data_IF_416107062075
#
_entry.id   IF_416107062075
#
_cell.length_a   1.000
_cell.length_b   1.000
_cell.length_c   1.000
_cell.angle_alpha   90.00
_cell.angle_beta   90.00
_cell.angle_gamma   90.00
#
_symmetry.space_group_name_H-M   'P 1'
#
loop_
_entity.id
_entity.type
_entity.pdbx_description
1 polymer ?
#
# COMPACT_ATOMS: atom_id res chain seq x y z
N UNK A 1 7.38 -9.14 -8.14
CA UNK A 1 6.38 -9.84 -8.36
C UNK A 1 5.44 -9.87 -9.47
N UNK A 2 5.26 -11.53 -10.36
CA UNK A 2 4.23 -11.55 -11.15
C UNK A 2 2.81 -11.05 -10.88
N UNK A 3 2.35 -10.69 -9.89
CA UNK A 3 0.81 -10.12 -9.35
C UNK A 3 0.78 -8.60 -9.98
N UNK A 4 1.62 -8.14 -9.16
CA UNK A 4 2.08 -6.51 -9.21
C UNK A 4 2.48 -6.05 -10.84
N UNK A 5 3.16 -6.92 -11.35
CA UNK A 5 3.37 -7.27 -13.08
C UNK A 5 1.75 -6.97 -13.78
N UNK A 6 1.23 -8.02 -13.49
CA UNK A 6 0.49 -7.93 -14.37
C UNK A 6 -1.07 -7.16 -14.22
N UNK A 7 -0.70 -6.37 -12.72
CA UNK A 7 -1.68 -5.41 -12.22
C UNK A 7 -1.63 -4.31 -13.59
N UNK A 8 -0.15 -3.82 -13.17
CA UNK A 8 0.03 -2.82 -13.50
C UNK A 8 -0.18 -2.87 -15.48
N UNK A 9 0.12 -3.93 -15.88
CA UNK A 9 0.04 -4.19 -17.49
C UNK A 9 -1.83 -3.84 -18.01
N UNK A 10 -2.13 -4.20 -17.17
CA UNK A 10 -3.85 -4.24 -17.51
C UNK A 10 -4.15 -2.67 -17.28
N UNK A 11 -3.41 -1.77 -16.51
CA UNK A 11 -3.01 -0.83 -16.08
C UNK A 11 -3.22 0.04 -17.81
N UNK A 12 -2.42 0.03 -18.42
CA UNK A 12 -1.51 0.56 -19.41
C UNK A 12 -0.32 1.69 -19.29
N UNK A 13 0.13 2.54 -20.03
CA UNK A 13 1.36 3.31 -19.89
C UNK A 13 1.36 3.97 -18.57
N UNK A 14 0.33 4.80 -18.49
CA UNK A 14 0.36 5.67 -17.07
C UNK A 14 0.56 5.05 -15.62
N UNK A 15 -0.01 3.53 -15.68
CA UNK A 15 0.26 3.06 -14.72
C UNK A 15 1.04 2.14 -14.60
N UNK A 16 1.86 1.75 -15.78
CA UNK A 16 3.26 1.30 -16.04
C UNK A 16 4.18 2.33 -15.71
N UNK A 17 3.83 3.71 -15.72
CA UNK A 17 5.19 4.37 -14.98
C UNK A 17 4.61 4.83 -13.42
N UNK A 18 3.34 4.54 -13.20
CA UNK A 18 3.20 4.21 -11.79
C UNK A 18 3.95 3.10 -11.60
N UNK A 19 3.50 1.91 -11.56
CA UNK A 19 4.68 0.71 -10.97
C UNK A 19 6.50 1.15 -10.97
N UNK A 20 7.09 1.76 -11.82
CA UNK A 20 8.21 2.40 -11.84
C UNK A 20 8.34 3.08 -10.41
N UNK A 21 7.52 3.79 -9.83
CA UNK A 21 7.65 4.54 -9.28
C UNK A 21 7.54 3.72 -7.42
N UNK A 22 6.87 2.83 -7.55
CA UNK A 22 6.54 2.00 -6.42
C UNK A 22 7.99 1.48 -5.76
N UNK A 23 8.56 1.45 -5.14
CA UNK A 23 9.83 1.15 -4.51
C UNK A 23 9.60 0.76 -2.60
N UNK A 24 10.66 0.21 -2.47
CA UNK A 24 10.95 -0.18 -0.64
C UNK A 24 11.10 1.12 -0.42
N UNK A 25 10.37 1.22 1.05
CA UNK A 25 11.06 2.23 1.66
C UNK A 25 11.67 1.89 2.96
N UNK A 26 12.83 1.22 2.73
CA UNK A 26 13.40 0.65 3.99
C UNK A 26 14.91 1.58 4.20
N UNK A 27 15.00 2.53 4.08
CA UNK A 27 16.23 3.21 4.40
C UNK A 27 16.00 3.91 5.54
N UNK A 28 15.37 4.06 6.28
CA UNK A 28 14.67 4.44 7.89
C UNK A 28 13.84 3.57 7.84
N UNK A 29 13.75 3.58 9.40
CA UNK A 29 13.33 2.57 10.89
C UNK A 29 11.99 2.85 10.75
N UNK A 30 10.94 1.76 10.87
CA UNK A 30 9.60 2.48 10.74
C UNK A 30 9.08 2.68 9.45
N UNK A 31 9.27 3.26 8.62
CA UNK A 31 8.51 3.45 7.20
C UNK A 31 7.91 2.33 6.27
N UNK A 32 7.24 2.00 5.90
CA UNK A 32 6.27 1.39 5.77
C UNK A 32 6.88 0.66 4.45
N UNK A 33 7.41 -0.45 4.04
CA UNK A 33 8.24 -1.14 3.07
C UNK A 33 7.89 -0.89 1.63
N UNK A 34 6.57 -0.63 1.55
CA UNK A 34 5.85 -0.08 0.05
C UNK A 34 5.28 1.26 -0.05
N UNK A 35 5.26 2.00 -1.27
CA UNK A 35 4.67 3.26 -1.13
C UNK A 35 4.40 3.10 -2.65
N UNK A 36 3.01 3.23 -2.96
CA UNK A 36 2.59 3.92 -4.34
C UNK A 36 1.56 5.07 -4.30
N UNK A 37 2.64 5.88 -5.35
CA UNK A 37 2.68 7.52 -5.44
C UNK A 37 1.33 7.71 -6.54
N UNK A 38 -0.10 7.18 -5.80
CA UNK A 38 -1.13 7.22 -7.29
C UNK A 38 -1.96 7.75 -6.03
N UNK A 39 -2.99 8.63 -6.72
CA UNK A 39 -4.34 9.44 -5.73
C UNK A 39 -5.34 8.37 -6.10
N UNK A 40 -5.91 8.28 -5.37
CA UNK A 40 -7.34 7.65 -5.72
C UNK A 40 -8.10 7.91 -4.44
N UNK A 41 -9.39 8.09 -4.78
CA UNK A 41 -10.83 8.30 -4.21
C UNK A 41 -10.56 9.14 -2.56
N UNK A 42 -9.65 10.45 -3.28
CA UNK A 42 -9.34 11.04 -1.99
C UNK A 42 -8.53 10.80 -0.99
N UNK A 43 -7.34 10.09 -1.77
CA UNK A 43 -6.26 9.34 -0.91
C UNK A 43 -5.29 9.94 -1.57
N UNK A 44 -4.25 10.73 -1.06
CA UNK A 44 -2.73 11.17 -2.14
C UNK A 44 -1.84 10.01 -2.77
N UNK A 45 -2.31 8.36 -1.60
CA UNK A 45 -1.16 7.82 -2.18
C UNK A 45 -1.70 6.37 -1.34
N UNK A 46 -0.95 5.30 -1.30
CA UNK A 46 -0.95 3.89 -0.82
C UNK A 46 0.38 3.45 0.17
N UNK A 47 0.21 3.33 1.19
CA UNK A 47 1.84 2.71 1.85
C UNK A 47 1.40 1.54 2.27
N UNK A 48 2.06 0.38 1.93
CA UNK A 48 1.91 -1.02 2.83
C UNK A 48 3.26 -1.20 3.48
N UNK A 49 2.44 -2.04 4.60
CA UNK A 49 3.95 -2.56 5.52
C UNK A 49 3.51 -4.14 5.36
N UNK A 50 4.41 -4.57 5.25
CA UNK A 50 4.69 -5.83 4.77
C UNK A 50 4.76 -6.84 5.91
N UNK A 51 4.28 -8.12 6.41
CA UNK A 51 4.59 -8.95 7.42
C UNK A 51 4.31 -10.22 7.09
N UNK A 52 5.07 -11.23 7.42
CA UNK A 52 5.00 -12.60 7.74
C UNK A 52 4.89 -13.59 9.00
N UNK A 53 3.97 -14.27 8.76
CA UNK A 53 3.45 -15.28 10.03
C UNK A 53 2.53 -14.64 11.25
N UNK A 54 3.13 -14.53 12.35
CA UNK A 54 2.76 -13.64 13.29
C UNK A 54 3.36 -12.55 13.74
N UNK A 55 3.99 -12.24 12.96
CA UNK A 55 5.14 -10.85 13.33
C UNK A 55 3.95 -9.80 13.02
N UNK A 56 4.23 -9.08 13.92
CA UNK A 56 3.25 -7.33 14.08
C UNK A 56 3.93 -6.45 14.36
N UNK A 57 3.34 -5.20 13.69
CA UNK A 57 4.20 -4.20 13.79
C UNK A 57 4.57 -3.40 14.62
N UNK A 58 6.33 -2.75 14.45
CA UNK A 58 6.79 -2.28 15.58
C UNK A 58 5.88 -0.81 16.12
N UNK A 59 6.47 -0.90 17.24
CA UNK A 59 5.75 1.12 17.93
C UNK A 59 6.12 1.89 17.20
N UNK A 60 7.37 1.72 15.83
CA UNK A 60 7.63 2.95 15.45
C UNK A 60 6.96 2.72 14.15
N UNK A 61 6.79 1.47 13.39
CA UNK A 61 6.20 1.23 12.15
C UNK A 61 4.43 1.55 12.30
N UNK A 62 4.01 1.21 13.51
CA UNK A 62 2.29 2.06 14.28
C UNK A 62 2.47 3.29 14.01
N UNK A 63 3.66 3.97 14.22
CA UNK A 63 3.61 5.44 14.23
C UNK A 63 3.62 6.34 13.20
N UNK A 64 4.26 5.53 12.37
CA UNK A 64 4.33 6.23 10.94
C UNK A 64 3.47 5.87 9.47
N UNK A 65 2.77 4.76 10.26
CA UNK A 65 0.98 4.40 9.67
C UNK A 65 0.56 5.30 9.45
N UNK A 66 0.01 5.71 11.43
CA UNK A 66 -0.91 6.50 11.68
C UNK A 66 -0.56 8.06 11.07
N UNK A 67 0.61 8.32 11.23
CA UNK A 67 1.16 9.59 10.95
C UNK A 67 0.75 9.81 8.96
N UNK A 68 1.14 8.67 8.55
CA UNK A 68 1.02 8.91 7.03
C UNK A 68 -0.76 8.84 6.90
N UNK A 69 -1.44 7.95 7.57
CA UNK A 69 -2.98 7.73 7.22
C UNK A 69 -3.59 9.66 7.41
N UNK A 70 -3.00 10.46 8.82
CA UNK A 70 -3.52 11.31 8.78
C UNK A 70 -3.24 12.24 7.82
N UNK A 71 -2.10 12.43 7.37
CA UNK A 71 -1.29 13.39 5.95
C UNK A 71 -2.43 12.98 5.16
N UNK A 72 -3.47 11.68 4.95
CA UNK A 72 -4.16 11.54 3.41
C UNK A 72 -3.62 10.52 2.88
N UNK A 73 -3.00 9.52 2.99
CA UNK A 73 -2.70 8.32 2.88
C UNK A 73 -3.51 7.22 3.03
N UNK A 74 -3.93 6.23 2.30
CA UNK A 74 -4.42 4.88 2.24
C UNK A 74 -3.12 3.87 2.70
N UNK A 75 -3.62 3.67 4.68
CA UNK A 75 -2.35 2.62 4.73
C UNK A 75 -2.24 1.43 5.54
N UNK A 76 -1.84 0.38 5.20
CA UNK A 76 -2.34 -1.18 5.34
C UNK A 76 -1.15 -2.01 5.62
N UNK A 77 -1.47 -2.97 6.56
CA UNK A 77 -0.15 -4.19 6.69
C UNK A 77 -1.27 -4.72 6.30
N UNK A 78 0.06 -6.00 5.77
CA UNK A 78 -0.28 -7.12 4.46
C UNK A 78 0.79 -7.80 4.77
N UNK A 79 -0.06 -9.38 4.93
CA UNK A 79 0.62 -10.22 5.59
C UNK A 79 0.84 -11.23 4.09
N UNK A 80 1.97 -10.88 3.39
CA UNK A 80 2.36 -11.53 2.50
C UNK A 80 2.09 -10.77 0.60
N UNK A 81 2.56 -11.21 -0.03
CA UNK A 81 2.55 -10.29 -1.14
C UNK A 81 1.11 -10.84 -1.39
N UNK A 82 0.29 -11.85 -1.64
CA UNK A 82 -0.76 -11.80 -2.24
C UNK A 82 -2.00 -10.63 -1.46
N UNK A 83 -2.23 -10.40 -0.30
CA UNK A 83 -2.77 -9.26 0.22
C UNK A 83 -2.20 -7.90 -0.42
N UNK A 84 -0.68 -7.76 -0.58
CA UNK A 84 -0.92 -6.67 -1.12
C UNK A 84 -1.23 -6.25 -2.21
N UNK A 85 -0.64 -7.17 -3.46
CA UNK A 85 -1.25 -7.29 -4.58
C UNK A 85 -2.86 -7.22 -4.73
N UNK A 86 -3.63 -7.57 -4.18
CA UNK A 86 -4.91 -7.67 -3.87
C UNK A 86 -5.29 -5.80 -3.80
N UNK A 87 -4.53 -5.77 -2.50
CA UNK A 87 -4.58 -4.32 -2.33
C UNK A 87 -4.38 -3.27 -3.47
N UNK A 88 -3.67 -3.40 -3.76
CA UNK A 88 -3.03 -2.55 -4.94
C UNK A 88 -3.71 -2.51 -6.28
N UNK A 89 -4.26 -3.57 -6.63
CA UNK A 89 -5.48 -3.52 -7.31
C UNK A 89 -6.57 -2.69 -7.00
N UNK A 90 -7.08 -3.30 -5.99
CA UNK A 90 -8.87 -2.52 -5.51
C UNK A 90 -8.21 -1.40 -5.46
N UNK A 91 -7.15 -0.43 -5.19
CA UNK A 91 -6.85 0.46 -4.69
C UNK A 91 -7.02 1.28 -6.42
N UNK A 92 -6.08 0.66 -7.46
CA UNK A 92 -5.86 1.32 -8.44
C UNK A 92 -7.06 1.35 -9.15
N UNK A 93 -7.84 0.07 -9.43
CA UNK A 93 -8.91 0.02 -10.20
C UNK A 93 -10.25 0.01 -9.42
N UNK A 94 -10.35 -0.42 -8.41
CA UNK A 94 -11.90 -0.15 -7.71
C UNK A 94 -11.58 0.55 -6.40
N UNK A 95 -11.12 1.93 -6.69
CA UNK A 95 -10.72 3.18 -5.12
C UNK A 95 -11.95 3.10 -4.83
N UNK A 96 -13.23 3.62 -5.40
CA UNK A 96 -14.67 3.71 -5.07
C UNK A 96 -14.99 2.84 -4.13
N UNK A 97 -15.02 1.10 -4.11
CA UNK A 97 -15.23 0.25 -3.43
C UNK A 97 -14.12 0.02 -1.97
N UNK A 98 -13.25 1.09 -1.60
CA UNK A 98 -12.68 0.81 -0.58
C UNK A 98 -13.29 1.32 0.64
N UNK A 99 -13.29 0.92 1.83
CA UNK A 99 -13.82 1.52 2.86
C UNK A 99 -13.00 2.49 3.43
N UNK A 100 -13.61 3.48 3.52
CA UNK A 100 -12.97 4.90 4.43
C UNK A 100 -13.00 4.60 5.91
N UNK A 101 -11.59 3.68 6.05
CA UNK A 101 -11.56 3.52 7.38
C UNK A 101 -10.44 4.37 8.14
N UNK A 102 -10.97 4.30 9.56
CA UNK A 102 -10.29 5.61 10.76
C UNK A 102 -8.96 5.35 11.05
N UNK A 103 -8.21 3.49 10.62
CA UNK A 103 -7.65 3.15 11.07
C UNK A 103 -6.56 2.29 9.89
N UNK A 104 -5.35 2.09 9.65
CA UNK A 104 -4.98 1.47 9.51
C UNK A 104 -5.27 -0.21 9.20
N UNK A 105 -5.71 -0.50 7.99
CA UNK A 105 -6.02 -1.90 7.83
C UNK A 105 -5.38 -2.79 7.82
N UNK A 106 -5.84 -3.85 8.14
CA UNK A 106 -5.33 -5.20 8.23
C UNK A 106 -5.29 -6.71 7.17
N UNK A 107 -4.49 -6.96 6.37
CA UNK A 107 -4.93 -7.57 5.16
C UNK A 107 -4.35 -9.13 4.89
N UNK A 108 -4.57 -10.26 5.16
CA UNK A 108 -4.27 -11.99 5.56
C UNK A 108 -4.39 -12.16 4.42
#
# INVERSE_FOLDING_TARGET
SRGLGDVYKRQGKRDAATAVALKRQGVKAGVPDIMLPAARAGYHGLYIELKAGENTTTKKQKEWLEYLRQQGYYTAVCYGWQPAAQLIEQYLLHSDELTKEQETVTMR
#
